data_IF_430988896408
#
_entry.id   IF_430988896408
#
_cell.length_a   1.000
_cell.length_b   1.000
_cell.length_c   1.000
_cell.angle_alpha   90.00
_cell.angle_beta   90.00
_cell.angle_gamma   90.00
#
_symmetry.space_group_name_H-M   'P 1'
#
loop_
_entity.id
_entity.type
_entity.pdbx_description
1 polymer ?
#
# COMPACT_ATOMS: atom_id res chain seq x y z
N UNK A 1 -36.82 -28.90 -41.83
CA UNK A 1 -36.50 -27.37 -41.90
C UNK A 1 -35.31 -27.57 -40.42
N UNK A 2 -33.67 -27.60 -40.89
CA UNK A 2 -33.04 -27.74 -39.96
C UNK A 2 -32.36 -26.40 -39.78
N UNK A 3 -32.00 -26.03 -38.01
CA UNK A 3 -30.97 -25.86 -37.59
C UNK A 3 -30.72 -23.86 -38.00
N UNK A 4 -31.43 -23.28 -36.58
CA UNK A 4 -30.67 -22.40 -36.29
C UNK A 4 -30.85 -21.76 -34.56
N UNK A 5 -30.61 -22.68 -33.45
CA UNK A 5 -30.40 -22.14 -32.29
C UNK A 5 -28.84 -21.85 -31.68
N UNK A 6 -28.07 -23.07 -33.08
CA UNK A 6 -26.10 -22.52 -32.83
C UNK A 6 -25.79 -21.00 -32.99
N UNK A 7 -26.63 -20.21 -33.96
CA UNK A 7 -25.89 -19.01 -35.02
C UNK A 7 -25.84 -17.69 -33.89
N UNK A 8 -27.02 -17.63 -32.97
CA UNK A 8 -27.15 -16.86 -32.10
C UNK A 8 -26.49 -17.27 -30.65
N UNK A 9 -26.14 -18.08 -30.23
CA UNK A 9 -24.99 -18.72 -29.54
C UNK A 9 -23.69 -18.11 -29.80
N UNK A 10 -23.16 -18.36 -31.02
CA UNK A 10 -21.84 -17.97 -31.62
C UNK A 10 -21.68 -16.54 -31.98
N UNK A 11 -23.24 -15.89 -32.07
CA UNK A 11 -22.52 -14.69 -32.40
C UNK A 11 -22.86 -13.83 -30.82
N UNK A 12 -23.21 -13.91 -30.12
CA UNK A 12 -23.38 -13.03 -28.68
C UNK A 12 -21.71 -13.57 -28.45
N UNK A 13 -21.27 -15.29 -28.72
CA UNK A 13 -20.03 -15.46 -28.17
C UNK A 13 -19.20 -15.22 -28.94
N UNK A 14 -18.97 -14.15 -30.01
CA UNK A 14 -18.28 -13.34 -31.39
C UNK A 14 -18.11 -12.24 -31.00
N UNK A 15 -19.10 -11.73 -29.96
CA UNK A 15 -19.23 -9.92 -29.81
C UNK A 15 -18.35 -9.92 -28.61
N UNK A 16 -18.19 -11.55 -27.66
CA UNK A 16 -17.01 -10.98 -26.77
C UNK A 16 -15.45 -11.51 -27.30
N UNK A 17 -15.15 -11.15 -28.22
CA UNK A 17 -14.45 -11.22 -29.32
C UNK A 17 -13.03 -10.29 -28.58
N UNK A 18 -12.75 -10.20 -27.85
CA UNK A 18 -11.44 -9.24 -27.60
C UNK A 18 -11.74 -7.95 -27.39
N UNK A 19 -12.51 -7.85 -26.31
CA UNK A 19 -11.86 -5.80 -25.98
C UNK A 19 -10.57 -5.55 -26.05
N UNK A 20 -9.82 -4.67 -26.67
CA UNK A 20 -9.17 -4.48 -27.17
C UNK A 20 -8.40 -3.52 -25.92
N UNK A 21 -7.27 -4.08 -25.53
CA UNK A 21 -7.00 -2.78 -23.80
C UNK A 21 -6.63 -1.59 -24.82
N UNK A 22 -7.21 -0.74 -24.12
CA UNK A 22 -7.22 0.67 -24.83
C UNK A 22 -6.44 1.90 -23.20
N UNK A 23 -5.85 3.11 -23.57
CA UNK A 23 -5.60 3.99 -22.38
C UNK A 23 -6.24 4.92 -22.73
N UNK A 24 -6.17 5.91 -21.50
CA UNK A 24 -6.87 6.94 -21.93
C UNK A 24 -6.12 8.10 -22.45
N UNK A 25 -7.04 8.94 -23.53
CA UNK A 25 -6.61 9.98 -24.20
C UNK A 25 -5.78 11.37 -23.57
N UNK A 26 -4.02 11.13 -23.97
CA UNK A 26 -3.77 12.12 -23.32
C UNK A 26 -3.16 13.59 -24.32
N UNK A 27 -4.15 13.93 -24.83
CA UNK A 27 -4.92 14.82 -26.09
C UNK A 27 -4.66 16.35 -24.80
N UNK A 28 -5.76 15.63 -23.64
CA UNK A 28 -5.92 17.17 -22.88
C UNK A 28 -4.68 17.46 -22.12
N UNK A 29 -3.36 17.15 -22.87
CA UNK A 29 -1.86 17.72 -21.98
C UNK A 29 -2.18 19.10 -22.27
N UNK A 30 -1.43 20.10 -21.35
CA UNK A 30 -1.46 21.95 -22.05
C UNK A 30 0.20 22.05 -21.82
N UNK A 31 0.06 22.91 -22.30
CA UNK A 31 1.38 23.86 -22.28
C UNK A 31 2.91 23.19 -22.85
N UNK A 32 2.12 22.37 -23.45
CA UNK A 32 3.00 21.60 -24.63
C UNK A 32 2.49 20.25 -25.82
N UNK A 33 3.43 19.93 -26.47
CA UNK A 33 2.52 18.86 -26.93
C UNK A 33 3.29 17.55 -26.86
N UNK A 34 1.76 16.64 -27.11
CA UNK A 34 2.28 14.95 -27.00
C UNK A 34 2.41 14.35 -28.59
N UNK A 35 3.45 13.55 -29.07
CA UNK A 35 3.15 12.86 -30.13
C UNK A 35 3.27 11.09 -29.92
N UNK A 36 2.87 10.17 -30.95
CA UNK A 36 1.88 11.07 -32.30
C UNK A 36 0.51 11.34 -31.07
N UNK A 37 -0.23 11.74 -32.07
CA UNK A 37 -1.87 12.02 -31.71
C UNK A 37 -2.51 11.05 -32.68
N UNK A 38 -3.12 10.12 -31.90
CA UNK A 38 -3.70 8.93 -32.67
C UNK A 38 -5.07 9.14 -32.19
N UNK A 39 -6.01 8.74 -32.94
CA UNK A 39 -7.56 8.16 -32.02
C UNK A 39 -7.97 7.37 -31.18
N UNK A 40 -7.20 6.00 -31.04
CA UNK A 40 -7.15 5.44 -29.79
C UNK A 40 -5.91 4.74 -29.19
N UNK A 41 -5.38 4.63 -28.34
CA UNK A 41 -4.28 4.36 -27.95
C UNK A 41 -3.94 3.15 -27.16
N UNK A 42 -4.31 1.72 -28.05
CA UNK A 42 -4.37 0.25 -27.64
C UNK A 42 -2.52 0.10 -27.37
N UNK A 43 -2.47 -0.71 -26.35
CA UNK A 43 -1.85 -1.85 -25.24
C UNK A 43 -0.15 -1.64 -26.38
N UNK A 44 1.36 -1.34 -26.09
CA UNK A 44 1.87 -1.16 -26.76
C UNK A 44 2.59 0.56 -27.27
N UNK A 45 1.68 1.27 -27.84
CA UNK A 45 1.27 2.59 -27.78
C UNK A 45 2.14 3.66 -27.43
N UNK A 46 3.39 4.13 -27.75
CA UNK A 46 4.19 5.09 -27.08
C UNK A 46 4.04 6.27 -27.33
N UNK A 47 3.64 7.31 -26.31
CA UNK A 47 3.49 8.85 -26.51
C UNK A 47 4.87 9.43 -25.78
N UNK A 48 5.25 10.50 -26.53
CA UNK A 48 6.50 11.65 -26.31
C UNK A 48 5.79 12.85 -26.10
N UNK A 49 5.67 13.60 -24.86
CA UNK A 49 6.15 15.03 -24.27
C UNK A 49 6.87 15.89 -24.13
N UNK A 50 6.73 16.98 -25.13
CA UNK A 50 8.21 18.37 -25.31
C UNK A 50 7.20 19.28 -24.69
N UNK A 51 7.24 20.53 -23.49
CA UNK A 51 7.10 21.41 -23.35
C UNK A 51 7.07 22.64 -23.98
N UNK A 52 6.56 23.65 -24.28
CA UNK A 52 6.64 24.83 -25.04
C UNK A 52 7.97 25.55 -24.66
N UNK A 53 8.72 26.93 -25.08
CA UNK A 53 9.70 27.12 -24.74
C UNK A 53 8.81 28.18 -23.29
N UNK A 54 9.56 28.66 -22.69
CA UNK A 54 9.79 28.57 -20.86
C UNK A 54 8.90 27.67 -20.18
N UNK A 55 9.13 26.84 -20.30
CA UNK A 55 7.90 25.95 -19.81
C UNK A 55 9.14 24.81 -19.51
N UNK A 56 9.05 23.79 -18.39
CA UNK A 56 10.23 22.93 -17.71
C UNK A 56 8.91 21.56 -17.76
N UNK A 57 9.65 20.50 -18.09
CA UNK A 57 9.15 19.29 -17.84
C UNK A 57 8.86 18.52 -16.86
N UNK A 58 8.04 18.37 -16.11
CA UNK A 58 7.95 17.82 -14.49
C UNK A 58 7.32 15.94 -15.49
N UNK A 59 7.68 14.95 -14.19
CA UNK A 59 6.94 13.58 -15.03
C UNK A 59 7.66 12.95 -15.99
N UNK A 60 6.87 11.59 -16.39
CA UNK A 60 7.62 11.24 -17.26
C UNK A 60 7.54 11.63 -19.03
N UNK A 61 9.26 11.82 -19.25
CA UNK A 61 9.10 12.71 -21.21
C UNK A 61 8.15 11.26 -21.98
N UNK A 62 8.35 10.28 -21.85
CA UNK A 62 7.79 8.93 -22.91
C UNK A 62 7.02 8.12 -21.37
N UNK A 63 5.65 7.94 -22.59
CA UNK A 63 4.68 6.89 -21.70
C UNK A 63 4.59 5.92 -22.57
N UNK A 64 4.17 4.68 -22.07
CA UNK A 64 3.71 3.62 -23.30
C UNK A 64 2.27 2.67 -22.44
N UNK A 65 1.37 2.96 -23.10
CA UNK A 65 0.31 1.73 -22.67
C UNK A 65 0.81 0.46 -22.60
N UNK A 66 0.21 0.30 -20.79
CA UNK A 66 0.66 -1.11 -20.64
C UNK A 66 -0.69 -1.99 -20.26
N UNK A 67 -0.66 -3.12 -20.06
CA UNK A 67 -1.23 -4.55 -20.81
C UNK A 67 -2.91 -4.45 -19.36
N UNK A 68 -2.75 -3.34 -18.56
CA UNK A 68 -3.65 -2.93 -17.09
C UNK A 68 -4.70 -1.89 -18.07
N UNK A 69 -4.58 -1.33 -19.10
CA UNK A 69 -5.11 0.21 -19.51
C UNK A 69 -4.54 1.00 -18.98
N UNK A 70 -3.36 1.50 -18.11
CA UNK A 70 -2.80 2.45 -17.23
C UNK A 70 -1.49 2.92 -18.48
N UNK A 71 -1.63 3.67 -18.70
CA UNK A 71 -0.11 5.05 -18.73
C UNK A 71 0.92 4.49 -18.32
N UNK A 72 2.26 3.91 -18.31
CA UNK A 72 3.59 3.87 -17.34
C UNK A 72 3.80 4.95 -16.97
N UNK A 73 4.79 5.17 -15.78
CA UNK A 73 5.77 6.27 -15.37
C UNK A 73 4.39 7.28 -14.57
N UNK A 74 4.77 8.76 -14.57
CA UNK A 74 4.16 9.96 -13.90
C UNK A 74 3.60 10.19 -15.09
N UNK A 75 2.09 11.45 -14.48
CA UNK A 75 1.54 12.44 -15.64
C UNK A 75 3.00 13.44 -15.98
N UNK A 76 2.86 13.81 -17.17
CA UNK A 76 3.84 14.34 -17.72
C UNK A 76 2.93 16.02 -17.09
N UNK A 77 3.91 16.84 -16.86
CA UNK A 77 3.50 18.36 -16.66
C UNK A 77 4.31 19.18 -17.21
N UNK A 78 3.61 20.03 -17.95
CA UNK A 78 4.68 21.60 -18.27
C UNK A 78 4.41 22.68 -17.06
N UNK A 79 5.37 23.30 -16.70
CA UNK A 79 5.38 23.71 -15.61
C UNK A 79 6.21 24.87 -15.97
N UNK A 80 5.76 26.36 -15.54
CA UNK A 80 6.19 27.85 -15.91
C UNK A 80 7.23 27.88 -14.49
N UNK A 81 7.13 26.83 -13.22
CA UNK A 81 7.89 27.43 -12.03
C UNK A 81 7.55 28.73 -11.58
N UNK A 82 6.89 29.54 -11.88
CA UNK A 82 6.33 30.97 -11.26
C UNK A 82 5.16 31.21 -10.68
N UNK A 83 4.24 30.60 -10.63
CA UNK A 83 3.25 29.95 -10.02
C UNK A 83 3.05 29.78 -8.37
N UNK A 84 2.29 30.35 -7.50
CA UNK A 84 2.07 29.53 -5.87
C UNK A 84 3.08 28.26 -5.69
N UNK A 85 1.68 27.48 -6.21
CA UNK A 85 1.50 26.21 -6.24
C UNK A 85 1.94 25.76 -7.54
N UNK A 86 3.13 24.52 -7.93
CA UNK A 86 3.30 23.99 -8.78
C UNK A 86 1.64 23.71 -9.58
N UNK A 87 1.89 23.56 -11.32
CA UNK A 87 0.93 23.33 -12.15
C UNK A 87 0.64 21.84 -11.52
N UNK A 88 -0.32 21.46 -11.36
CA UNK A 88 -1.09 20.27 -11.19
C UNK A 88 -1.61 19.31 -12.17
N UNK A 89 -1.44 19.78 -13.35
CA UNK A 89 -1.32 18.68 -14.64
C UNK A 89 -2.43 18.55 -15.21
N UNK A 90 -2.63 17.96 -16.13
CA UNK A 90 -4.24 17.02 -16.58
C UNK A 90 -3.58 16.21 -17.01
N UNK A 91 -3.92 14.68 -16.17
CA UNK A 91 -4.25 13.48 -16.59
C UNK A 91 -4.52 12.78 -17.37
N UNK A 92 -4.17 12.14 -18.68
CA UNK A 92 -4.91 11.34 -19.02
C UNK A 92 -5.92 11.20 -19.39
N UNK A 93 -7.74 11.06 -20.60
CA UNK A 93 -8.40 10.81 -20.39
C UNK A 93 -9.54 11.97 -19.56
N UNK A 94 -8.79 12.98 -19.32
CA UNK A 94 -9.38 14.31 -17.94
C UNK A 94 -9.18 15.57 -18.80
N UNK A 95 -10.10 16.52 -18.28
CA UNK A 95 -10.21 17.78 -19.03
C UNK A 95 -9.45 18.82 -17.27
N UNK A 96 -8.84 19.36 -17.61
CA UNK A 96 -8.70 20.53 -16.10
C UNK A 96 -9.66 21.49 -16.31
N UNK A 97 -10.61 22.36 -15.43
CA UNK A 97 -10.25 23.50 -15.23
C UNK A 97 -10.11 24.45 -14.30
N UNK A 98 -9.77 25.77 -14.84
CA UNK A 98 -8.55 26.27 -13.66
C UNK A 98 -7.46 27.04 -13.74
N UNK A 99 -6.84 27.88 -14.34
CA UNK A 99 -5.52 28.28 -14.96
C UNK A 99 -4.43 28.91 -14.21
N UNK A 100 -4.93 29.51 -13.08
CA UNK A 100 -4.07 30.17 -11.95
C UNK A 100 -3.92 29.20 -10.84
N UNK A 101 -2.48 29.29 -9.85
CA UNK A 101 -2.53 28.75 -9.38
C UNK A 101 -1.58 29.36 -7.53
N UNK A 102 -2.54 30.63 -7.71
CA UNK A 102 -2.54 30.72 -6.21
C UNK A 102 -3.02 30.84 -5.07
N UNK A 103 -2.59 31.12 -3.98
CA UNK A 103 -3.05 30.85 -2.38
C UNK A 103 -4.62 30.25 -2.80
N UNK A 104 -5.58 29.74 -2.34
CA UNK A 104 -6.79 29.09 -2.27
C UNK A 104 -7.57 29.16 -3.97
N UNK A 105 -6.49 29.31 -4.67
CA UNK A 105 -6.90 28.61 -6.49
C UNK A 105 -7.33 27.44 -6.48
N UNK A 106 -8.38 27.52 -6.99
CA UNK A 106 -9.07 25.95 -7.56
C UNK A 106 -9.23 25.54 -8.86
N UNK A 107 -8.93 23.93 -8.66
CA UNK A 107 -8.95 23.39 -9.78
C UNK A 107 -9.91 22.68 -10.36
N UNK A 108 -10.55 22.29 -11.08
CA UNK A 108 -11.91 21.16 -11.00
C UNK A 108 -11.67 19.99 -12.44
N UNK A 109 -11.39 19.05 -12.20
CA UNK A 109 -10.99 17.83 -12.85
C UNK A 109 -12.62 17.05 -13.81
N UNK A 110 -12.18 16.44 -14.65
CA UNK A 110 -13.90 15.96 -15.16
C UNK A 110 -12.67 14.54 -16.33
N UNK A 111 -13.46 13.33 -15.94
CA UNK A 111 -12.96 12.47 -16.79
C UNK A 111 -13.43 12.61 -17.90
N UNK A 112 -13.63 12.29 -19.23
CA UNK A 112 -13.65 11.51 -20.63
C UNK A 112 -15.06 10.75 -20.38
N UNK A 113 -15.99 10.88 -21.48
CA UNK A 113 -17.25 9.80 -21.23
C UNK A 113 -16.90 8.24 -21.30
N UNK A 114 -17.36 7.95 -20.41
CA UNK A 114 -17.11 6.31 -20.19
C UNK A 114 -15.74 5.74 -19.13
N UNK A 115 -15.05 7.03 -18.63
CA UNK A 115 -13.95 7.01 -17.75
C UNK A 115 -14.67 7.46 -16.69
N UNK A 116 -14.20 6.57 -15.44
CA UNK A 116 -14.25 6.90 -13.89
C UNK A 116 -13.19 7.33 -13.29
N UNK A 117 -13.24 8.27 -12.51
CA UNK A 117 -12.27 9.07 -11.70
C UNK A 117 -12.19 8.45 -10.33
N UNK A 118 -10.59 8.10 -10.03
CA UNK A 118 -10.40 7.96 -8.59
C UNK A 118 -9.04 9.09 -8.80
N UNK A 119 -9.58 9.65 -7.06
CA UNK A 119 -8.71 10.35 -6.68
C UNK A 119 -9.88 11.49 -6.77
N UNK A 120 -9.16 13.28 -6.48
CA UNK A 120 -9.96 14.31 -6.47
C UNK A 120 -10.57 15.16 -7.51
N UNK A 121 -12.17 14.88 -7.66
CA UNK A 121 -11.97 16.13 -8.79
C UNK A 121 -12.13 17.67 -8.57
N UNK A 122 -11.46 18.27 -7.56
CA UNK A 122 -11.36 19.25 -7.25
C UNK A 122 -10.30 19.51 -6.31
N UNK A 123 -9.12 19.86 -6.50
CA UNK A 123 -8.12 20.58 -5.68
C UNK A 123 -7.90 21.69 -5.45
N UNK A 124 -7.57 22.40 -4.06
CA UNK A 124 -7.10 23.89 -3.94
C UNK A 124 -5.69 24.16 -3.38
N UNK A 125 -5.19 25.06 -3.84
CA UNK A 125 -3.91 25.51 -3.99
C UNK A 125 -3.77 25.58 -1.97
N UNK A 126 -3.14 25.00 -1.32
CA UNK A 126 -2.69 25.59 0.22
C UNK A 126 -1.41 26.40 0.34
N UNK A 127 -1.16 27.00 1.22
CA UNK A 127 -0.60 27.87 1.95
C UNK A 127 1.11 27.15 2.06
N UNK A 128 1.37 25.70 2.23
CA UNK A 128 1.99 25.01 1.87
C UNK A 128 3.24 24.88 0.87
N UNK A 129 2.39 25.34 -0.20
CA UNK A 129 2.58 25.56 -1.86
C UNK A 129 1.91 23.67 -2.21
N UNK A 130 1.40 23.44 -1.69
CA UNK A 130 0.60 22.03 -2.26
C UNK A 130 -0.47 22.34 -2.60
N UNK A 131 -1.04 20.93 -3.44
CA UNK A 131 -2.63 21.16 -3.49
C UNK A 131 -3.33 19.79 -2.60
N UNK A 132 -4.40 20.22 -2.24
CA UNK A 132 -5.52 19.70 -1.53
C UNK A 132 -5.34 18.32 -2.37
N UNK A 133 -6.17 17.17 -1.46
CA UNK A 133 -6.25 15.95 -2.26
C UNK A 133 -5.00 15.08 -2.59
N UNK A 134 -5.81 14.04 -3.42
CA UNK A 134 -4.24 13.62 -3.90
C UNK A 134 -5.09 13.83 -5.77
N UNK A 135 -3.96 13.66 -6.72
CA UNK A 135 -3.80 13.65 -7.86
C UNK A 135 -5.05 12.96 -8.21
N UNK A 136 -6.15 13.24 -9.69
CA UNK A 136 -7.20 12.54 -9.91
C UNK A 136 -6.28 11.40 -11.31
N UNK A 137 -7.01 10.07 -11.00
CA UNK A 137 -6.55 9.36 -12.49
C UNK A 137 -8.20 9.55 -13.38
N UNK A 138 -8.67 9.01 -14.45
CA UNK A 138 -9.51 8.79 -15.36
C UNK A 138 -9.00 7.23 -15.96
N UNK A 139 -10.16 6.07 -15.90
CA UNK A 139 -9.32 5.05 -16.47
C UNK A 139 -10.95 4.16 -16.72
N UNK A 140 -11.08 3.38 -17.98
CA UNK A 140 -11.83 2.74 -17.94
C UNK A 140 -11.99 1.47 -17.13
N UNK A 141 -13.55 0.61 -16.84
CA UNK A 141 -14.00 0.26 -16.34
C UNK A 141 -12.72 -1.26 -16.17
N UNK A 142 -12.34 -1.78 -17.47
CA UNK A 142 -11.43 -2.84 -17.33
C UNK A 142 -10.02 -2.37 -16.85
N UNK A 143 -9.61 -1.48 -16.24
CA UNK A 143 -8.37 -1.49 -15.96
C UNK A 143 -8.43 -1.36 -14.28
N UNK A 144 -6.73 -2.39 -14.28
CA UNK A 144 -6.58 -2.53 -12.79
C UNK A 144 -5.35 -2.40 -12.50
N UNK A 145 -5.16 -2.50 -11.07
CA UNK A 145 -3.80 -2.29 -10.52
C UNK A 145 -2.73 -3.77 -10.03
N UNK A 146 -1.94 -3.47 -10.76
CA UNK A 146 -1.17 -4.35 -10.34
C UNK A 146 -0.75 -4.73 -8.87
N UNK A 147 -0.30 -6.08 -8.21
CA UNK A 147 0.54 -6.55 -7.44
C UNK A 147 1.76 -5.06 -6.63
N UNK A 148 2.03 -4.67 -7.89
CA UNK A 148 3.64 -4.07 -7.14
C UNK A 148 2.89 -2.46 -7.28
N UNK A 149 1.90 -2.01 -7.95
CA UNK A 149 1.42 -0.88 -7.95
C UNK A 149 0.42 -0.55 -6.40
N UNK A 150 0.24 -1.48 -5.70
CA UNK A 150 -0.86 -1.66 -4.56
C UNK A 150 0.34 -1.61 -3.40
N UNK A 151 1.31 -2.60 -3.51
CA UNK A 151 2.54 -2.76 -2.73
C UNK A 151 2.76 -1.43 -2.52
N UNK A 152 3.23 -1.03 -3.74
CA UNK A 152 3.83 0.65 -3.56
C UNK A 152 3.04 1.96 -3.14
N UNK A 153 1.81 1.65 -3.52
CA UNK A 153 1.06 2.58 -3.02
C UNK A 153 0.56 2.86 -2.04
N UNK A 154 0.74 1.33 -1.21
CA UNK A 154 -0.44 1.37 0.03
C UNK A 154 1.00 1.26 1.39
N UNK A 155 1.98 0.32 1.19
CA UNK A 155 3.40 0.29 1.64
C UNK A 155 3.66 1.55 1.76
N UNK A 156 4.36 2.56 0.57
CA UNK A 156 4.89 4.10 1.02
C UNK A 156 3.99 4.78 1.96
N UNK A 157 3.04 4.44 2.03
CA UNK A 157 1.73 5.30 2.98
C UNK A 157 2.08 4.67 4.18
N UNK A 158 1.85 3.54 4.16
CA UNK A 158 2.20 2.94 5.58
C UNK A 158 3.54 2.47 6.06
N UNK A 159 4.70 2.33 5.89
CA UNK A 159 5.95 2.19 6.17
C UNK A 159 6.21 3.86 6.49
N UNK A 160 6.03 4.99 5.86
CA UNK A 160 5.85 6.22 6.23
C UNK A 160 5.23 6.46 7.32
N UNK A 161 4.74 6.35 7.60
CA UNK A 161 3.46 5.91 9.07
C UNK A 161 4.69 5.04 10.23
N UNK A 162 5.05 3.84 10.15
CA UNK A 162 5.68 3.27 10.95
C UNK A 162 6.91 3.60 11.26
N UNK A 163 7.73 4.10 10.67
CA UNK A 163 9.31 4.60 10.30
C UNK A 163 9.60 5.31 11.83
N UNK A 164 10.46 4.36 12.61
CA UNK A 164 10.90 4.90 13.89
C UNK A 164 12.27 5.63 13.50
N UNK A 165 12.55 7.09 14.04
CA UNK A 165 13.92 7.00 13.53
C UNK A 165 14.80 6.74 13.81
N UNK A 166 15.69 5.76 13.09
CA UNK A 166 16.84 5.73 13.84
C UNK A 166 17.60 6.77 12.79
N UNK A 167 18.53 7.23 13.82
CA UNK A 167 19.05 8.91 13.20
C UNK A 167 20.32 8.65 12.29
N UNK A 168 20.38 7.51 11.06
CA UNK A 168 21.29 7.41 10.42
C UNK A 168 20.93 6.85 8.81
N UNK A 169 19.87 6.70 8.66
CA UNK A 169 19.17 6.65 6.99
C UNK A 169 19.57 7.38 6.46
N UNK A 170 20.22 7.35 4.85
CA UNK A 170 20.22 8.13 3.86
C UNK A 170 19.21 8.51 3.00
N UNK A 171 18.64 9.92 2.80
CA UNK A 171 17.69 10.27 2.21
C UNK A 171 17.43 9.33 1.04
N UNK A 172 16.51 9.10 1.36
CA UNK A 172 15.34 8.49 -0.17
C UNK A 172 14.64 9.48 -0.91
N UNK A 173 15.47 8.99 -2.05
CA UNK A 173 15.09 10.26 -3.13
C UNK A 173 13.39 10.68 -2.93
N UNK A 174 13.63 11.99 -2.83
CA UNK A 174 12.53 13.02 -3.02
C UNK A 174 11.08 12.89 -3.32
N UNK A 175 10.67 11.59 -3.92
CA UNK A 175 9.51 11.52 -4.16
C UNK A 175 8.32 10.91 -4.03
N UNK A 176 8.81 10.00 -2.73
CA UNK A 176 7.71 9.06 -2.43
C UNK A 176 7.31 9.07 -0.56
N UNK A 177 5.95 9.86 -0.37
CA UNK A 177 5.08 9.74 1.01
C UNK A 177 5.60 10.60 1.66
N UNK A 178 5.38 11.23 2.68
CA UNK A 178 5.35 11.96 3.74
C UNK A 178 6.52 11.69 4.65
N UNK A 179 7.20 12.30 5.54
CA UNK A 179 7.80 11.91 6.37
C UNK A 179 7.04 12.22 7.47
N UNK A 180 6.22 11.01 8.16
CA UNK A 180 5.28 10.73 9.46
C UNK A 180 6.24 10.60 9.99
N UNK A 181 6.15 10.92 11.59
CA UNK A 181 7.41 10.89 13.12
C UNK A 181 6.22 9.96 13.36
N UNK A 182 6.62 8.69 13.82
CA UNK A 182 5.67 8.30 14.70
C UNK A 182 7.03 8.47 15.90
N UNK A 183 6.83 8.94 16.99
CA UNK A 183 7.40 8.76 18.21
C UNK A 183 7.64 7.21 18.80
N UNK A 184 8.58 7.09 19.52
CA UNK A 184 8.91 5.48 19.58
C UNK A 184 7.77 5.63 21.12
N UNK A 185 6.89 4.97 21.26
CA UNK A 185 5.36 4.74 22.01
C UNK A 185 4.36 5.57 21.41
N UNK A 186 4.26 5.80 20.28
CA UNK A 186 2.93 6.08 19.54
C UNK A 186 1.82 5.04 19.28
N UNK A 187 0.44 5.27 19.75
CA UNK A 187 -0.65 4.43 19.30
C UNK A 187 -1.08 4.07 18.04
N UNK A 188 -1.29 3.00 17.22
CA UNK A 188 -1.31 2.77 16.31
C UNK A 188 -3.26 1.78 16.47
N UNK A 189 -4.30 2.44 16.06
CA UNK A 189 -5.34 1.63 15.84
C UNK A 189 -5.26 1.08 14.42
N UNK A 190 -6.08 0.22 13.98
CA UNK A 190 -6.39 -0.49 13.27
C UNK A 190 -7.28 -1.32 12.78
N UNK A 191 -8.60 -0.75 11.88
CA UNK A 191 -9.63 -1.46 11.58
C UNK A 191 -9.56 -2.24 10.19
N UNK A 192 -9.69 -3.07 9.98
CA UNK A 192 -10.25 -4.33 9.19
C UNK A 192 -11.74 -4.54 8.72
N UNK A 193 -11.91 -3.85 7.62
CA UNK A 193 -13.26 -4.20 7.52
C UNK A 193 -13.96 -5.05 6.03
N UNK A 194 -14.44 -6.71 6.43
CA UNK A 194 -14.45 -7.56 5.23
C UNK A 194 -15.75 -7.34 4.59
N UNK A 195 -16.17 -6.92 3.63
CA UNK A 195 -17.48 -7.75 2.87
C UNK A 195 -17.71 -8.95 2.46
N UNK A 196 -19.15 -9.49 3.01
CA UNK A 196 -19.42 -10.84 3.24
C UNK A 196 -20.66 -10.52 2.37
N UNK A 197 -20.97 -9.77 1.10
CA UNK A 197 -21.97 -9.59 0.96
C UNK A 197 -22.01 -10.47 -0.27
N UNK A 198 -23.53 -11.05 -0.70
CA UNK A 198 -23.43 -12.44 -2.20
C UNK A 198 -22.43 -11.76 -3.31
N UNK A 199 -23.09 -10.08 -3.37
CA UNK A 199 -22.54 -9.38 -4.47
C UNK A 199 -20.72 -9.53 -4.93
N UNK A 200 -19.62 -9.98 -3.85
CA UNK A 200 -18.61 -10.14 -3.40
C UNK A 200 -18.65 -12.04 -3.29
N UNK A 201 -19.36 -12.57 -2.94
CA UNK A 201 -19.38 -14.08 -2.84
C UNK A 201 -18.43 -14.72 -1.71
N UNK A 202 -18.30 -16.14 -1.17
CA UNK A 202 -17.63 -16.49 -0.55
C UNK A 202 -16.43 -16.83 -0.94
N UNK A 203 -15.69 -16.77 -2.11
CA UNK A 203 -14.65 -17.16 -3.12
C UNK A 203 -13.65 -16.02 -2.67
N UNK A 204 -14.35 -14.75 -3.07
CA UNK A 204 -13.73 -13.85 -3.13
C UNK A 204 -13.81 -12.77 -1.79
N UNK A 205 -14.53 -13.60 -0.82
CA UNK A 205 -14.31 -13.27 0.68
C UNK A 205 -13.22 -13.74 1.18
N UNK A 206 -13.01 -15.08 1.26
CA UNK A 206 -12.13 -15.86 1.94
C UNK A 206 -10.77 -15.30 1.41
N UNK A 207 -10.95 -15.09 -0.16
CA UNK A 207 -9.52 -14.74 -0.30
C UNK A 207 -9.00 -13.33 0.45
N UNK A 208 -9.67 -12.48 0.85
CA UNK A 208 -9.89 -11.25 1.09
C UNK A 208 -9.71 -11.28 2.63
N UNK A 209 -10.07 -12.27 3.69
CA UNK A 209 -9.74 -13.00 4.30
C UNK A 209 -8.16 -13.00 4.72
N UNK A 210 -8.07 -14.27 3.94
CA UNK A 210 -6.60 -14.75 3.90
C UNK A 210 -5.66 -13.23 3.22
N UNK A 211 -5.94 -12.32 2.68
CA UNK A 211 -4.96 -11.05 2.76
C UNK A 211 -5.16 -10.80 3.87
N UNK A 212 -5.84 -10.14 4.51
CA UNK A 212 -5.83 -9.28 5.91
C UNK A 212 -5.49 -10.38 7.03
N UNK A 213 -5.29 -11.35 7.10
CA UNK A 213 -4.15 -12.45 8.10
C UNK A 213 -2.97 -12.50 7.02
N UNK A 214 -2.40 -12.33 6.12
CA UNK A 214 -0.89 -11.69 5.94
C UNK A 214 -1.17 -10.21 6.34
N UNK A 215 -1.68 -9.19 5.93
CA UNK A 215 -1.29 -7.77 6.64
C UNK A 215 -1.31 -7.99 8.00
N UNK A 216 -2.10 -8.68 8.49
CA UNK A 216 -1.59 -8.76 10.22
C UNK A 216 -0.15 -8.97 10.65
N UNK A 217 0.17 -10.28 10.09
CA UNK A 217 0.98 -10.96 10.11
C UNK A 217 2.58 -9.66 9.89
N UNK A 218 2.22 -9.14 9.02
CA UNK A 218 3.38 -7.74 8.35
C UNK A 218 3.18 -6.88 9.23
N UNK A 219 2.46 -6.49 9.79
CA UNK A 219 2.29 -5.70 10.82
C UNK A 219 2.77 -5.99 12.05
N UNK A 220 2.76 -7.09 12.13
CA UNK A 220 3.46 -7.35 13.71
C UNK A 220 4.97 -8.03 13.39
N UNK A 221 5.37 -7.81 12.23
CA UNK A 221 6.79 -7.82 11.91
C UNK A 221 7.91 -6.55 12.45
N UNK A 222 6.84 -5.23 12.37
CA UNK A 222 7.54 -4.25 12.87
C UNK A 222 7.47 -4.15 14.09
N UNK A 223 7.91 -3.05 14.97
CA UNK A 223 8.35 -2.69 16.66
C UNK A 223 7.40 -2.48 16.88
N UNK A 224 6.03 -1.65 16.23
CA UNK A 224 4.91 -1.31 16.30
C UNK A 224 3.98 -2.07 16.73
N UNK A 225 2.81 -2.12 18.13
CA UNK A 225 2.41 -3.00 18.38
C UNK A 225 0.37 -2.44 18.09
N UNK A 226 0.14 -2.61 17.30
CA UNK A 226 -1.04 -1.89 16.52
C UNK A 226 -2.48 -2.75 17.67
N UNK A 227 -3.61 -1.82 17.74
CA UNK A 227 -4.59 -2.76 18.31
C UNK A 227 -5.89 -2.56 17.10
N UNK A 228 -6.40 -3.78 17.39
CA UNK A 228 -7.36 -4.64 16.28
C UNK A 228 -8.66 -4.42 16.57
N UNK A 229 -9.35 -3.66 15.38
CA UNK A 229 -10.46 -3.95 15.23
C UNK A 229 -10.94 -4.43 13.64
N UNK A 230 -11.84 -5.84 13.91
CA UNK A 230 -11.65 -6.26 12.70
C UNK A 230 -13.09 -6.73 12.71
N UNK A 231 -13.73 -6.33 11.46
CA UNK A 231 -15.58 -6.59 11.33
C UNK A 231 -15.76 -7.14 10.26
N UNK A 232 -17.02 -7.95 9.99
CA UNK A 232 -17.36 -8.41 8.54
C UNK A 232 -19.04 -7.60 8.26
N UNK A 233 -19.25 -7.80 7.30
CA UNK A 233 -20.35 -7.05 7.08
C UNK A 233 -21.39 -7.25 5.73
N UNK A 234 -22.75 -7.65 5.70
CA UNK A 234 -23.28 -7.60 4.83
C UNK A 234 -24.53 -6.86 4.83
N UNK A 235 -26.06 -7.53 5.41
CA UNK A 235 -27.08 -6.62 5.56
C UNK A 235 -27.21 -6.12 7.52
N UNK A 236 -25.95 -6.98 7.84
CA UNK A 236 -25.82 -6.50 9.50
C UNK A 236 -23.96 -6.67 9.63
N UNK A 237 -23.41 -6.04 10.45
CA UNK A 237 -21.96 -5.83 10.85
C UNK A 237 -22.07 -7.01 12.07
N UNK A 238 -21.09 -7.37 12.02
CA UNK A 238 -20.80 -8.35 12.91
C UNK A 238 -18.98 -7.97 13.25
N UNK A 239 -18.88 -7.82 14.59
CA UNK A 239 -17.47 -7.26 15.28
C UNK A 239 -16.88 -8.46 15.60
N UNK A 240 -15.60 -9.09 14.68
CA UNK A 240 -15.02 -10.47 14.64
C UNK A 240 -14.07 -10.21 16.17
N UNK A 241 -13.37 -9.12 16.15
CA UNK A 241 -12.47 -8.24 17.32
C UNK A 241 -12.59 -7.20 17.39
N UNK A 242 -13.43 -7.02 18.76
CA UNK A 242 -13.35 -5.55 19.48
C UNK A 242 -12.40 -5.15 19.68
N UNK A 243 -11.77 -3.60 19.17
CA UNK A 243 -10.86 -2.92 19.70
C UNK A 243 -10.45 -1.96 20.99
N UNK A 244 -11.90 -2.36 21.53
CA UNK A 244 -12.15 -1.83 22.85
C UNK A 244 -11.83 -2.91 23.99
N UNK A 245 -11.70 -3.79 23.52
CA UNK A 245 -10.69 -4.80 24.62
C UNK A 245 -9.57 -4.91 24.58
N UNK A 246 -9.52 -4.24 25.62
CA UNK A 246 -7.76 -4.13 26.40
C UNK A 246 -7.02 -5.51 26.63
N UNK A 247 -7.73 -6.45 26.53
CA UNK A 247 -7.03 -8.03 26.65
C UNK A 247 -6.72 -8.38 25.59
N UNK A 248 -7.21 -8.23 24.39
CA UNK A 248 -7.45 -8.82 23.06
C UNK A 248 -5.60 -8.75 22.88
N UNK A 249 -5.00 -9.57 22.32
CA UNK A 249 -3.70 -9.97 22.01
C UNK A 249 -3.70 -9.76 20.43
N UNK A 250 -2.45 -9.92 19.75
CA UNK A 250 -2.56 -9.72 17.95
C UNK A 250 -2.92 -11.29 17.36
N UNK A 251 -2.29 -12.61 18.68
CA UNK A 251 -2.21 -13.76 18.41
C UNK A 251 -3.59 -13.88 18.56
N UNK A 252 -4.10 -13.32 19.29
CA UNK A 252 -6.07 -13.78 19.62
C UNK A 252 -6.75 -13.14 18.56
N UNK A 253 -6.89 -12.09 18.04
CA UNK A 253 -7.34 -11.01 17.22
C UNK A 253 -6.87 -12.23 15.75
N UNK A 254 -5.63 -12.66 15.55
CA UNK A 254 -5.50 -13.10 14.81
C UNK A 254 -6.61 -14.41 14.14
N UNK A 255 -6.18 -15.62 15.23
CA UNK A 255 -6.78 -16.97 15.82
C UNK A 255 -8.36 -16.06 15.57
N UNK A 256 -9.17 -15.59 15.89
CA UNK A 256 -10.68 -15.09 15.66
C UNK A 256 -10.63 -14.69 14.10
N UNK A 257 -10.10 -14.08 13.57
CA UNK A 257 -10.50 -13.96 12.30
C UNK A 257 -10.00 -14.90 11.38
N UNK A 258 -9.44 -16.21 11.34
CA UNK A 258 -8.72 -17.06 11.31
C UNK A 258 -10.12 -17.82 11.28
N UNK A 259 -10.64 -18.39 12.47
CA UNK A 259 -12.10 -19.26 12.50
C UNK A 259 -13.18 -19.00 12.27
N UNK A 260 -12.95 -17.41 11.57
CA UNK A 260 -14.39 -16.77 11.22
C UNK A 260 -14.34 -17.29 9.29
N UNK A 261 -15.83 -17.94 9.54
CA UNK A 261 -16.52 -17.94 8.38
C UNK A 261 -17.40 -17.13 7.38
N UNK A 262 -17.41 -16.89 6.39
CA UNK A 262 -18.16 -16.31 5.20
C UNK A 262 -19.86 -16.51 5.77
N UNK A 263 -20.53 -18.25 6.19
CA UNK A 263 -21.72 -19.01 6.72
C UNK A 263 -21.91 -17.73 8.13
N UNK A 264 -21.20 -16.88 9.04
CA UNK A 264 -21.84 -16.56 9.79
C UNK A 264 -22.55 -15.57 9.78
N UNK A 265 -23.03 -15.39 8.14
CA UNK A 265 -23.83 -14.24 8.06
C UNK A 265 -25.12 -14.28 7.73
N UNK A 266 -25.58 -15.63 8.51
CA UNK A 266 -26.91 -16.38 8.31
C UNK A 266 -27.72 -16.36 7.47
N UNK A 267 -27.34 -16.20 5.95
CA UNK A 267 -27.92 -16.36 4.66
C UNK A 267 -28.34 -14.46 4.70
N UNK A 268 -27.60 -13.48 5.25
CA UNK A 268 -27.56 -11.91 5.16
C UNK A 268 -27.00 -11.81 3.43
N UNK A 269 -27.75 -11.01 2.86
CA UNK A 269 -27.26 -10.74 1.49
C UNK A 269 -27.17 -9.50 1.20
N UNK A 270 -27.59 -8.58 1.90
CA UNK A 270 -27.34 -7.05 1.64
C UNK A 270 -26.13 -6.19 1.70
N UNK A 271 -25.80 -5.40 1.39
CA UNK A 271 -24.48 -4.59 1.51
C UNK A 271 -24.87 -3.37 2.08
N UNK A 272 -24.29 -3.35 3.27
CA UNK A 272 -24.56 -2.26 4.17
C UNK A 272 -22.87 -1.46 5.06
N UNK A 273 -22.27 -1.06 3.87
CA UNK A 273 -21.02 -0.45 4.28
C UNK A 273 -21.49 0.64 5.42
N UNK A 274 -22.21 1.49 5.57
CA UNK A 274 -22.67 2.64 6.51
C UNK A 274 -22.48 1.83 7.44
N UNK A 275 -23.12 0.74 7.52
CA UNK A 275 -23.32 0.42 9.05
C UNK A 275 -22.14 -0.39 9.66
N UNK A 276 -21.37 -0.99 8.55
CA UNK A 276 -19.99 -1.06 8.97
C UNK A 276 -19.27 0.01 9.59
N UNK A 277 -19.08 1.10 8.70
CA UNK A 277 -18.58 2.44 9.18
C UNK A 277 -19.07 3.08 10.52
N UNK A 278 -20.31 3.08 10.66
CA UNK A 278 -21.09 3.47 12.00
C UNK A 278 -20.38 2.62 13.05
N UNK A 279 -20.48 1.05 13.21
CA UNK A 279 -19.84 0.68 14.24
C UNK A 279 -18.17 1.08 14.49
N UNK A 280 -17.18 1.33 13.47
CA UNK A 280 -15.93 2.06 13.71
C UNK A 280 -16.13 3.54 14.62
N UNK A 281 -16.61 4.01 13.84
CA UNK A 281 -17.53 5.22 14.71
C UNK A 281 -17.75 5.43 16.12
N UNK A 282 -18.31 4.25 16.42
CA UNK A 282 -18.80 3.98 17.64
C UNK A 282 -17.73 3.34 18.35
N UNK A 283 -16.90 2.92 18.02
CA UNK A 283 -15.56 2.06 18.50
C UNK A 283 -14.53 3.43 18.71
N UNK A 284 -14.99 3.86 17.78
CA UNK A 284 -13.61 5.40 17.61
C UNK A 284 -14.15 6.74 19.17
N UNK A 285 -15.34 6.44 19.17
CA UNK A 285 -16.24 7.37 19.99
C UNK A 285 -15.85 6.66 21.35
N UNK A 286 -15.85 5.70 21.62
CA UNK A 286 -15.48 5.19 22.75
C UNK A 286 -14.37 4.93 23.25
N UNK A 287 -13.22 4.49 22.63
CA UNK A 287 -11.91 5.31 23.00
C UNK A 287 -11.39 6.51 23.08
N UNK A 288 -11.86 7.61 22.30
CA UNK A 288 -12.36 8.68 22.73
C UNK A 288 -12.88 9.60 24.55
N UNK A 289 -13.74 8.93 24.43
CA UNK A 289 -14.42 9.08 25.40
C UNK A 289 -14.04 8.50 26.98
N UNK A 290 -12.93 7.49 26.89
CA UNK A 290 -12.03 6.62 27.73
C UNK A 290 -10.87 7.09 28.13
N UNK A 291 -10.31 7.49 26.89
CA UNK A 291 -8.86 8.15 27.28
C UNK A 291 -8.46 9.24 25.93
N UNK A 292 -8.78 10.70 26.47
CA UNK A 292 -9.24 11.38 25.21
C UNK A 292 -7.64 11.99 24.55
N UNK A 293 -6.49 12.16 25.64
CA UNK A 293 -5.10 12.13 25.09
C UNK A 293 -4.66 10.76 23.95
N UNK A 294 -4.77 9.66 25.04
CA UNK A 294 -4.16 8.92 23.80
C UNK A 294 -4.93 8.32 22.55
N UNK A 295 -6.13 8.85 22.42
CA UNK A 295 -6.62 8.87 21.18
C UNK A 295 -6.70 9.97 20.07
N UNK A 296 -6.49 11.37 20.78
CA UNK A 296 -5.87 12.26 19.87
C UNK A 296 -4.38 12.05 19.78
N UNK A 297 -3.44 11.30 20.00
CA UNK A 297 -2.28 11.19 19.74
C UNK A 297 -1.85 9.70 19.15
N UNK A 298 -3.46 9.00 19.21
CA UNK A 298 -3.11 7.57 18.12
C UNK A 298 -3.48 7.88 17.04
N UNK A 299 -2.55 7.26 15.63
CA UNK A 299 -2.75 7.04 14.11
C UNK A 299 -3.97 6.07 14.00
N UNK A 300 -5.34 6.71 13.04
CA UNK A 300 -6.18 5.60 13.10
C UNK A 300 -6.19 5.28 11.48
N UNK A 301 -6.01 3.78 11.42
CA UNK A 301 -6.10 3.14 9.87
C UNK A 301 -7.31 2.65 9.77
N UNK A 302 -8.02 2.83 8.59
CA UNK A 302 -9.27 1.62 7.90
C UNK A 302 -9.15 1.15 6.81
N UNK A 303 -9.13 -0.07 6.71
CA UNK A 303 -8.90 -0.81 6.01
C UNK A 303 -10.34 -1.93 5.48
N UNK A 304 -11.10 -1.02 3.92
CA UNK A 304 -12.39 -1.81 4.06
C UNK A 304 -11.80 -2.34 2.53
N UNK A 305 -12.32 -3.70 2.44
CA UNK A 305 -12.38 -4.42 1.07
C UNK A 305 -13.56 -4.51 0.85
N UNK A 306 -14.00 -4.13 -0.43
CA UNK A 306 -15.51 -4.13 -0.62
C UNK A 306 -15.59 -4.34 -2.21
N UNK A 307 -16.98 -4.78 -2.89
CA UNK A 307 -17.64 -4.26 -4.18
C UNK A 307 -17.73 -2.59 -4.29
N UNK A 308 -18.43 -1.87 -3.36
CA UNK A 308 -18.84 -0.65 -3.11
C UNK A 308 -20.17 -0.58 -3.58
N UNK A 309 -20.88 -1.57 -3.61
CA UNK A 309 -22.47 -1.65 -4.57
C UNK A 309 -23.25 -1.26 -2.68
N UNK A 310 -22.85 -0.90 -2.04
CA UNK A 310 -24.35 -0.40 -0.52
C UNK A 310 -25.49 -0.36 -1.44
N UNK A 311 -26.37 -1.04 -1.11
CA UNK A 311 -27.71 -1.25 -1.46
C UNK A 311 -28.69 -0.80 0.07
N UNK A 312 -28.12 -1.01 1.24
CA UNK A 312 -28.75 -0.32 2.54
C UNK A 312 -28.03 0.18 3.84
N UNK A 313 -28.29 0.54 4.27
CA UNK A 313 -28.14 1.43 5.34
C UNK A 313 -27.97 3.35 4.52
N UNK A 314 -28.01 3.50 3.27
CA UNK A 314 -27.77 5.05 2.93
C UNK A 314 -26.35 5.11 2.40
N UNK A 315 -26.03 6.38 2.31
CA UNK A 315 -24.78 7.05 2.02
C UNK A 315 -23.55 6.91 3.00
N UNK A 316 -22.66 5.93 2.94
CA UNK A 316 -21.36 5.69 3.61
C UNK A 316 -20.71 6.65 3.88
N UNK A 317 -20.07 7.75 3.08
CA UNK A 317 -20.10 9.18 3.00
C UNK A 317 -20.31 9.87 4.25
N UNK A 318 -21.48 9.84 4.90
CA UNK A 318 -21.59 10.75 5.54
C UNK A 318 -21.35 10.27 7.19
N UNK A 319 -20.68 8.59 7.42
CA UNK A 319 -19.88 8.57 8.66
C UNK A 319 -18.80 8.70 8.12
N UNK A 320 -18.24 8.56 7.25
CA UNK A 320 -16.58 8.57 6.73
C UNK A 320 -16.89 10.68 7.42
N UNK A 321 -17.46 11.23 7.44
CA UNK A 321 -17.29 12.97 8.01
C UNK A 321 -17.26 12.90 9.23
N UNK A 322 -18.34 11.94 9.84
CA UNK A 322 -18.34 11.59 11.30
C UNK A 322 -17.17 11.17 11.89
N UNK A 323 -16.83 10.17 11.34
CA UNK A 323 -14.98 9.92 11.59
C UNK A 323 -14.11 10.69 11.77
N UNK A 324 -13.68 11.71 10.33
CA UNK A 324 -13.03 13.27 10.27
C UNK A 324 -13.50 13.77 11.26
N UNK A 325 -14.65 14.36 11.60
CA UNK A 325 -15.13 15.49 12.44
C UNK A 325 -14.43 14.79 13.99
N UNK A 326 -14.37 13.66 14.17
CA UNK A 326 -14.12 13.39 16.15
C UNK A 326 -12.84 13.21 15.56
N UNK A 327 -12.08 13.21 14.72
CA UNK A 327 -10.37 13.47 14.90
C UNK A 327 -9.79 14.74 15.08
N UNK A 328 -11.18 15.42 14.58
CA UNK A 328 -10.84 17.09 14.51
C UNK A 328 -10.17 17.79 13.03
N UNK A 329 -10.74 16.83 12.15
CA UNK A 329 -10.15 17.49 10.96
C UNK A 329 -12.05 18.21 10.38
N UNK A 330 -11.19 19.33 10.05
CA UNK A 330 -12.21 20.01 9.78
C UNK A 330 -12.83 20.49 8.22
N UNK A 331 -11.08 20.94 7.76
CA UNK A 331 -11.49 20.66 6.19
C UNK A 331 -10.00 19.98 5.61
N UNK A 332 -10.06 19.57 4.25
CA UNK A 332 -8.46 18.96 3.71
C UNK A 332 -7.43 19.93 3.86
N UNK A 333 -6.49 19.20 3.80
CA UNK A 333 -5.16 19.54 4.41
C UNK A 333 -5.13 19.91 5.15
N UNK A 334 -5.99 20.02 6.65
CA UNK A 334 -5.45 20.31 8.17
C UNK A 334 -4.52 18.93 8.51
N UNK A 335 -3.70 20.02 9.45
CA UNK A 335 -2.13 18.63 9.58
C UNK A 335 -2.98 17.76 10.68
N UNK A 336 -3.99 17.63 11.31
CA UNK A 336 -4.81 15.92 11.76
C UNK A 336 -5.43 15.50 10.66
N UNK A 337 -4.90 15.78 9.18
CA UNK A 337 -5.41 14.74 7.82
C UNK A 337 -4.24 13.43 8.39
N UNK A 338 -3.20 13.32 9.17
CA UNK A 338 -1.95 12.46 9.23
C UNK A 338 -2.55 11.36 10.20
N UNK A 339 -3.54 11.92 11.14
CA UNK A 339 -4.49 10.79 11.82
C UNK A 339 -5.06 10.18 11.22
N UNK A 340 -5.98 9.92 10.77
CA UNK A 340 -6.70 9.04 10.04
C UNK A 340 -6.42 8.40 8.50
N UNK A 341 -6.15 7.16 7.98
CA UNK A 341 -5.59 7.21 6.71
C UNK A 341 -6.95 5.67 6.37
N UNK A 342 -7.75 5.79 5.45
CA UNK A 342 -9.33 5.29 5.24
C UNK A 342 -8.72 4.96 3.88
N UNK A 343 -7.97 3.76 3.46
CA UNK A 343 -8.03 2.55 2.44
C UNK A 343 -8.82 1.63 1.82
N UNK A 344 -9.76 1.47 0.43
CA UNK A 344 -10.38 1.19 0.04
C UNK A 344 -9.77 0.05 -1.27
N UNK A 345 -9.83 -1.31 -0.78
CA UNK A 345 -9.21 -2.44 -1.85
C UNK A 345 -11.00 -2.38 -2.17
N UNK A 346 -10.88 -2.23 -3.88
CA UNK A 346 -12.35 -2.82 -4.68
C UNK A 346 -12.17 -4.34 -4.88
N UNK A 347 -12.81 -5.62 -4.34
CA UNK A 347 -12.76 -6.93 -4.82
C UNK A 347 -14.39 -7.48 -5.79
N UNK A 348 -14.04 -8.40 -6.08
CA UNK A 348 -15.40 -9.05 -6.74
C UNK A 348 -15.19 -8.41 -8.20
N UNK A 349 -16.35 -8.92 -9.14
CA UNK A 349 -15.85 -8.94 -10.55
C UNK A 349 -16.25 -7.60 -11.09
N UNK A 350 -17.33 -7.18 -10.40
CA UNK A 350 -18.19 -5.66 -10.91
C UNK A 350 -17.81 -5.06 -9.48
N UNK A 351 -17.09 -4.28 -9.44
CA UNK A 351 -17.06 -3.03 -8.29
C UNK A 351 -17.52 -2.12 -8.66
N UNK A 352 -17.92 -1.04 -8.29
CA UNK A 352 -18.78 0.61 -8.29
C UNK A 352 -17.22 1.46 -7.82
N UNK A 353 -16.60 2.48 -8.90
CA UNK A 353 -15.74 2.92 -8.51
C UNK A 353 -16.12 4.13 -7.91
N UNK A 354 -17.02 4.69 -8.21
CA UNK A 354 -17.09 5.82 -7.68
C UNK A 354 -17.79 5.97 -6.04
N UNK A 355 -18.47 4.75 -5.69
CA UNK A 355 -18.50 4.80 -4.49
C UNK A 355 -17.39 4.23 -3.51
N UNK A 356 -16.36 3.54 -3.71
CA UNK A 356 -15.03 3.28 -3.49
C UNK A 356 -14.41 4.75 -3.36
N UNK A 357 -14.42 5.36 -4.24
CA UNK A 357 -13.77 6.30 -4.41
C UNK A 357 -13.74 7.75 -3.03
N UNK A 358 -15.38 7.68 -2.87
CA UNK A 358 -15.73 8.37 -2.12
C UNK A 358 -15.44 7.98 -0.76
N UNK A 359 -15.81 7.01 -0.78
CA UNK A 359 -15.13 6.99 0.73
C UNK A 359 -13.57 6.74 1.44
N UNK A 360 -12.66 6.35 0.21
CA UNK A 360 -11.60 6.57 0.68
C UNK A 360 -10.86 8.08 0.77
N UNK A 361 -9.62 7.86 1.62
CA UNK A 361 -8.83 9.23 2.35
C UNK A 361 -8.49 9.42 0.57
N UNK A 362 -8.19 11.43 0.46
CA UNK A 362 -7.35 11.96 -0.53
C UNK A 362 -6.29 12.70 0.32
N UNK A 363 -5.10 11.90 0.02
CA UNK A 363 -3.80 12.83 0.08
C UNK A 363 -2.96 13.36 -0.60
N UNK A 364 -2.58 14.19 -0.95
CA UNK A 364 -1.36 14.27 -2.12
C UNK A 364 -0.11 13.27 -2.16
N UNK A 365 -0.08 13.15 -3.63
CA UNK A 365 1.01 12.23 -3.73
C UNK A 365 0.82 10.78 -3.11
N UNK A 366 -0.02 10.28 -2.13
CA UNK A 366 -0.82 9.44 -1.72
C UNK A 366 -1.84 8.72 -2.44
N UNK A 367 -2.27 7.28 -2.57
CA UNK A 367 -3.07 6.29 -3.15
C UNK A 367 -4.08 5.49 -1.57
N UNK A 368 -5.07 5.60 -1.77
CA UNK A 368 -5.74 5.35 -0.84
C UNK A 368 -7.08 3.92 -1.68
N UNK A 369 -7.06 4.11 -2.88
CA UNK A 369 -7.96 3.11 -3.79
C UNK A 369 -7.33 2.39 -4.06
N UNK A 370 -7.44 1.03 -4.62
CA UNK A 370 -6.92 -0.49 -5.05
C UNK A 370 -8.05 -0.96 -5.68
N UNK A 371 -7.90 -1.07 -7.02
CA UNK A 371 -8.90 -2.27 -7.85
C UNK A 371 -8.13 -3.17 -8.37
N UNK A 372 -8.01 -4.53 -7.89
CA UNK A 372 -7.36 -5.76 -8.29
C UNK A 372 -7.84 -6.46 -9.27
N UNK A 373 -7.15 -6.57 -10.24
CA UNK A 373 -7.73 -8.06 -11.02
C UNK A 373 -8.44 -9.54 -10.51
N UNK A 374 -7.63 -9.42 -9.24
CA UNK A 374 -7.85 -10.55 -8.70
C UNK A 374 -7.28 -10.64 -7.43
N UNK A 375 -8.22 -11.08 -6.00
CA UNK A 375 -8.31 -11.16 -4.72
C UNK A 375 -6.78 -12.17 -4.37
N UNK A 376 -6.54 -13.03 -4.91
CA UNK A 376 -5.41 -13.93 -4.92
C UNK A 376 -4.21 -13.27 -5.29
N UNK A 377 -4.46 -12.20 -5.79
CA UNK A 377 -2.69 -11.35 -6.30
C UNK A 377 -2.56 -10.47 -5.14
N UNK A 378 -3.58 -9.84 -4.13
CA UNK A 378 -3.64 -9.13 -3.06
C UNK A 378 -2.91 -9.83 -1.85
N UNK A 379 -3.46 -11.38 -1.89
CA UNK A 379 -2.18 -12.25 -0.89
C UNK A 379 -0.77 -11.99 -1.38
N UNK A 380 -0.50 -12.25 -2.49
CA UNK A 380 0.58 -12.73 -3.32
C UNK A 380 1.43 -11.14 -3.19
N UNK A 381 0.52 -9.82 -3.52
CA UNK A 381 1.07 -8.48 -3.50
C UNK A 381 1.51 -8.30 -1.76
N UNK A 382 0.61 -8.66 -0.75
CA UNK A 382 0.94 -8.77 0.76
C UNK A 382 2.24 -9.13 1.29
N UNK A 383 2.12 -10.77 0.50
CA UNK A 383 3.46 -11.57 0.54
C UNK A 383 4.90 -11.12 0.00
N UNK A 384 4.83 -10.29 -1.12
CA UNK A 384 6.07 -9.64 -1.78
C UNK A 384 6.66 -8.56 -1.38
N UNK A 385 5.78 -8.48 0.14
CA UNK A 385 6.15 -7.05 1.14
C UNK A 385 6.86 -7.52 2.26
N UNK A 386 6.87 -8.87 2.23
CA UNK A 386 7.91 -9.64 3.54
C UNK A 386 9.30 -9.79 1.95
N UNK A 387 9.57 -8.49 1.63
CA UNK A 387 11.20 -8.59 0.74
C UNK A 387 12.09 -8.45 1.85
N UNK A 388 13.00 -9.53 2.07
CA UNK A 388 13.73 -9.33 2.87
C UNK A 388 14.73 -8.30 2.60
N UNK A 389 15.04 -8.26 1.32
CA UNK A 389 15.63 -6.67 0.76
C UNK A 389 15.72 -5.76 1.06
N UNK A 390 14.49 -4.90 1.48
CA UNK A 390 14.04 -3.75 1.74
C UNK A 390 13.97 -3.90 3.12
N UNK A 391 14.13 -4.27 4.10
CA UNK A 391 13.80 -5.07 5.60
C UNK A 391 15.40 -4.65 6.09
N UNK A 392 16.10 -3.76 5.62
CA UNK A 392 17.38 -3.60 6.26
C UNK A 392 17.26 -2.73 7.61
N UNK A 393 16.86 -3.92 8.81
CA UNK A 393 16.95 -3.36 9.68
C UNK A 393 16.13 -4.15 10.17
N UNK A 394 15.54 -5.64 9.71
CA UNK A 394 14.45 -6.54 10.55
C UNK A 394 15.32 -8.37 10.85
N UNK A 395 15.08 -8.29 12.14
CA UNK A 395 16.05 -9.21 12.45
C UNK A 395 15.23 -10.85 12.30
N UNK A 396 15.73 -11.75 12.17
CA UNK A 396 15.02 -13.03 12.32
C UNK A 396 14.02 -13.11 11.18
N UNK A 397 14.21 -12.65 10.37
CA UNK A 397 13.36 -13.12 8.93
C UNK A 397 14.12 -14.79 8.41
N UNK A 398 13.60 -15.17 8.30
CA UNK A 398 14.06 -15.93 7.50
C UNK A 398 12.40 -16.78 5.65
N UNK A 399 13.47 -17.44 4.80
CA UNK A 399 12.34 -17.94 3.74
C UNK A 399 12.20 -19.50 3.76
N UNK A 400 10.70 -19.64 3.54
CA UNK A 400 10.16 -21.19 3.13
C UNK A 400 9.93 -21.31 1.96
N UNK A 401 10.87 -21.72 1.39
CA UNK A 401 10.59 -21.91 -0.42
C UNK A 401 11.36 -23.48 -0.20
N UNK A 402 10.63 -24.67 -1.09
CA UNK A 402 10.42 -25.60 -0.93
C UNK A 402 11.87 -26.29 -2.27
N UNK A 403 12.65 -25.19 -3.13
CA UNK A 403 13.29 -25.64 -3.97
C UNK A 403 14.97 -24.91 -3.63
N UNK A 404 15.06 -23.71 -2.68
CA UNK A 404 15.66 -23.04 -2.35
C UNK A 404 17.30 -23.91 -1.73
N UNK A 405 18.48 -24.48 -2.84
CA UNK A 405 19.48 -25.30 -2.66
C UNK A 405 20.72 -24.34 -1.53
N UNK A 406 20.64 -23.48 -1.09
CA UNK A 406 21.31 -22.64 -0.32
C UNK A 406 20.75 -22.26 1.13
N UNK A 407 21.39 -23.11 1.82
CA UNK A 407 20.86 -22.97 3.28
C UNK A 407 21.37 -21.38 4.02
N UNK A 408 21.77 -20.48 3.61
CA UNK A 408 22.12 -19.01 3.55
C UNK A 408 20.57 -18.44 3.46
N UNK A 409 19.95 -18.60 2.28
CA UNK A 409 18.70 -17.58 1.54
C UNK A 409 17.56 -18.38 2.68
N UNK A 410 17.82 -19.50 3.36
CA UNK A 410 16.75 -20.01 4.06
C UNK A 410 16.87 -19.38 5.80
N UNK A 411 18.61 -19.09 6.10
CA UNK A 411 19.06 -18.62 7.40
C UNK A 411 19.73 -17.41 7.25
N UNK A 412 19.04 -16.05 7.08
CA UNK A 412 20.21 -14.88 6.76
C UNK A 412 21.18 -13.99 7.57
N UNK A 413 20.76 -14.59 8.69
CA UNK A 413 21.63 -14.19 10.03
C UNK A 413 23.21 -15.48 10.29
N UNK A 414 22.87 -16.66 9.63
CA UNK A 414 24.01 -17.79 9.79
C UNK A 414 25.33 -17.24 9.29
N UNK A 415 26.12 -17.46 9.91
CA UNK A 415 27.65 -16.90 9.56
C UNK A 415 28.61 -18.35 9.69
N UNK A 416 29.73 -18.30 9.37
CA UNK A 416 30.49 -19.63 9.07
C UNK A 416 32.17 -18.79 9.80
N UNK A 417 32.80 -19.34 10.76
CA UNK A 417 33.82 -18.23 11.26
C UNK A 417 34.96 -19.62 11.42
N UNK A 418 36.15 -19.22 10.45
CA UNK A 418 37.55 -20.03 10.64
C UNK A 418 37.99 -19.19 11.27
N UNK A 419 38.99 -20.05 12.27
CA UNK A 419 40.35 -19.74 12.99
C UNK A 419 41.30 -20.31 12.57
N UNK A 420 42.54 -20.18 12.30
CA UNK A 420 43.43 -20.68 12.29
C UNK A 420 44.23 -20.15 13.51
N UNK A 421 44.72 -21.74 14.13
CA UNK A 421 45.34 -21.79 15.28
C UNK A 421 47.37 -21.31 14.79
N UNK A 422 47.86 -20.07 15.60
CA UNK A 422 49.45 -20.26 15.20
C UNK A 422 50.41 -21.77 15.40
N UNK A 423 49.82 -22.71 16.23
CA UNK A 423 51.14 -23.19 16.65
C UNK A 423 50.78 -24.82 16.20
N UNK A 424 49.36 -24.61 15.35
CA UNK A 424 49.28 -25.96 14.38
C UNK A 424 48.38 -26.00 13.33
N UNK A 425 48.75 -26.63 12.11
CA UNK A 425 47.60 -26.24 11.01
C UNK A 425 46.41 -27.11 11.30
N UNK A 426 45.67 -26.57 12.36
CA UNK A 426 43.92 -27.03 12.71
C UNK A 426 43.40 -25.64 12.83
N UNK A 427 42.60 -25.80 11.62
CA UNK A 427 41.71 -24.94 11.20
C UNK A 427 40.30 -24.95 12.22
N UNK A 428 39.59 -24.34 13.07
CA UNK A 428 38.93 -24.21 14.21
C UNK A 428 37.58 -23.86 13.06
N UNK A 429 36.52 -24.51 12.93
CA UNK A 429 35.32 -24.17 12.40
C UNK A 429 33.99 -24.22 13.22
N UNK A 430 33.92 -22.32 13.44
CA UNK A 430 32.60 -22.37 14.15
C UNK A 430 31.48 -21.67 13.84
N UNK A 431 30.79 -21.50 14.05
CA UNK A 431 29.75 -20.85 13.85
C UNK A 431 28.89 -19.64 14.45
N UNK A 432 28.26 -18.53 14.01
CA UNK A 432 27.73 -17.62 14.80
C UNK A 432 26.20 -16.76 13.86
N UNK A 433 25.90 -16.02 14.77
CA UNK A 433 24.80 -15.26 14.20
C UNK A 433 24.63 -13.53 14.00
N UNK A 434 24.80 -13.04 13.00
CA UNK A 434 24.47 -11.67 12.89
C UNK A 434 23.75 -10.69 13.67
N UNK A 435 23.88 -10.01 14.19
CA UNK A 435 23.33 -9.40 15.06
C UNK A 435 23.13 -7.55 15.18
N UNK A 436 23.86 -7.26 14.30
CA UNK A 436 24.03 -5.80 14.00
C UNK A 436 25.15 -5.94 12.50
N UNK A 437 25.03 -4.72 11.56
CA UNK A 437 25.93 -4.15 10.80
C UNK A 437 27.23 -4.59 11.20
N UNK A 438 27.63 -4.26 12.15
CA UNK A 438 29.64 -4.63 12.38
C UNK A 438 29.46 -5.78 13.43
N UNK A 439 28.68 -6.18 14.32
CA UNK A 439 28.85 -7.72 14.87
C UNK A 439 28.28 -8.43 14.63
N UNK A 440 28.86 -9.77 15.27
CA UNK A 440 29.26 -10.87 14.82
C UNK A 440 29.01 -11.75 16.32
N UNK A 441 27.15 -12.97 16.82
CA UNK A 441 27.99 -13.26 17.95
C UNK A 441 28.14 -14.99 17.77
N UNK A 442 29.24 -15.34 18.20
CA UNK A 442 29.30 -16.51 18.76
C UNK A 442 30.14 -16.86 20.09
N UNK A 443 30.72 -17.88 20.10
CA UNK A 443 31.14 -18.58 21.27
C UNK A 443 32.62 -18.00 21.53
N UNK A 444 33.01 -17.70 22.40
CA UNK A 444 34.04 -17.25 22.83
C UNK A 444 35.35 -18.04 22.80
N UNK A 445 35.30 -19.80 23.02
CA UNK A 445 35.97 -20.90 22.72
C UNK A 445 36.26 -20.79 21.51
N UNK A 446 35.52 -19.96 20.12
CA UNK A 446 36.37 -20.49 18.77
C UNK A 446 37.43 -19.51 18.61
N UNK A 447 38.25 -18.72 19.78
CA UNK A 447 39.33 -17.75 19.82
C UNK A 447 40.26 -18.49 20.44
N UNK A 448 41.14 -17.96 20.29
CA UNK A 448 42.86 -18.36 21.34
C UNK A 448 43.00 -16.82 21.93
N UNK A 449 43.46 -16.75 23.04
CA UNK A 449 44.25 -15.38 23.80
C UNK A 449 45.33 -15.34 22.98
N UNK A 450 45.42 -14.08 22.85
CA UNK A 450 46.62 -13.30 21.49
C UNK A 450 46.91 -13.83 20.42
N UNK A 451 45.61 -14.49 19.68
CA UNK A 451 45.59 -14.76 18.16
C UNK A 451 45.69 -13.68 17.54
N UNK A 452 45.88 -13.75 16.06
CA UNK A 452 46.44 -12.69 15.50
C UNK A 452 45.00 -12.37 14.82
N UNK A 453 44.29 -11.22 14.54
CA UNK A 453 42.84 -11.05 13.81
C UNK A 453 43.01 -11.05 12.72
N UNK A 454 43.92 -11.66 11.33
CA UNK A 454 44.22 -11.93 10.31
C UNK A 454 44.09 -13.54 10.26
N UNK A 455 44.50 -14.19 10.86
CA UNK A 455 44.07 -15.73 11.30
C UNK A 455 42.52 -15.95 11.46
N UNK A 456 41.33 -14.79 11.45
CA UNK A 456 40.10 -15.00 11.53
C UNK A 456 39.32 -14.70 10.75
N UNK A 457 38.58 -15.84 9.66
CA UNK A 457 37.98 -15.49 8.89
C UNK A 457 36.49 -15.71 8.69
N UNK A 458 35.43 -14.47 8.95
CA UNK A 458 33.96 -14.69 8.61
C UNK A 458 33.85 -14.93 7.50
N UNK A 459 32.83 -16.05 7.06
CA UNK A 459 32.40 -16.35 6.11
C UNK A 459 31.15 -15.82 5.98
N UNK A 460 30.30 -14.64 5.39
CA UNK A 460 28.98 -14.24 5.38
C UNK A 460 28.44 -14.78 4.50
N UNK A 461 28.92 -14.94 2.88
CA UNK A 461 28.28 -15.34 1.70
C UNK A 461 29.70 -16.80 1.56
N UNK A 462 29.36 -18.00 0.99
CA UNK A 462 30.63 -18.53 0.30
C UNK A 462 30.94 -17.61 -1.49
N UNK A 463 29.93 -16.56 -2.13
CA UNK A 463 30.00 -16.26 -3.15
C UNK A 463 30.30 -14.92 -3.09
N UNK A 464 30.20 -14.22 -2.12
CA UNK A 464 31.24 -12.90 -2.28
C UNK A 464 32.20 -12.85 -0.96
N UNK A 465 32.81 -12.57 -1.33
CA UNK A 465 34.24 -12.81 -0.49
C UNK A 465 34.77 -12.21 1.13
N UNK A 466 36.12 -12.47 1.27
CA UNK A 466 36.31 -12.57 3.27
C UNK A 466 36.45 -11.03 3.16
N UNK A 467 35.46 -10.79 4.38
CA UNK A 467 35.90 -9.41 5.45
C UNK A 467 36.99 -10.06 6.73
N UNK A 468 38.22 -9.00 6.92
CA UNK A 468 38.45 -9.10 8.22
C UNK A 468 37.82 -8.35 9.66
N UNK A 469 38.30 -8.72 10.50
CA UNK A 469 37.72 -8.27 11.54
C UNK A 469 38.52 -7.93 12.80
N UNK A 470 38.35 -7.08 13.57
CA UNK A 470 38.97 -6.33 14.64
C UNK A 470 37.95 -7.04 16.06
N UNK A 471 38.64 -8.09 16.75
CA UNK A 471 37.83 -8.73 17.81
C UNK A 471 38.14 -7.53 19.27
N UNK A 472 37.54 -7.45 20.12
CA UNK A 472 37.32 -6.65 21.85
C UNK A 472 37.14 -7.62 22.14
N UNK A 473 38.00 -8.67 22.82
CA UNK A 473 37.08 -9.35 24.25
C UNK A 473 37.44 -8.26 25.43
N UNK A 474 36.37 -8.36 25.90
CA UNK A 474 36.08 -7.84 27.50
C UNK A 474 35.99 -9.02 28.64
N UNK A 475 37.61 -8.76 29.20
CA UNK A 475 38.05 -9.68 30.13
C UNK A 475 37.18 -9.20 31.66
N UNK A 476 36.70 -10.70 32.28
CA UNK A 476 36.50 -10.68 33.46
C UNK A 476 36.96 -11.41 34.17
N UNK A 477 37.91 -11.05 34.84
CA UNK A 477 39.31 -11.58 35.70
C UNK A 477 39.45 -12.85 35.75
#
# INVERSE_FOLDING_TARGET
MLAVPWIVTVLTLLLCANARIICPDPTGFKDGEVKPRLGEYYEGSNTSYSCFEGYKLRGSPTRTCQPNGKWSGDTPICDNGYDYCPNPGTPPGSHRNGERFGIDDKVTYQCDTGLFMFGSAERVCQENHEWTGTEPACYYKNTYDTPEEAVRGFVASIDALLRVEESDAPPIKENLARKLNITKGGKLHIYIILDASESVGEEDFEKSKKCALNFMEKISSYEVEPKWGILSFATKTKKIVDIVDEKMSTAQAYSQLSDFDYTKHDLQYGTNIKGALDSVYKDMSFLKARNRKEFEEARNVILLITDGKSNMGGIPQLVVRKIRSLIGITHPGHDKEEFLDIYVFGVGKDIDEDEINLIASKKDREKHVFKLKDPEKLAETFRQMINVDDSVGLCGLYQEEDNMKVTQEKYPWQVFIQSTHPDVTQITKCEGAIVSNRHVLTSAHCFVLNQNLTDVKVIINPNQGKKHIVHTTHQHN
#
